data_IF_093013908959
#
_entry.id   IF_093013908959
#
_cell.length_a   1.000
_cell.length_b   1.000
_cell.length_c   1.000
_cell.angle_alpha   90.00
_cell.angle_beta   90.00
_cell.angle_gamma   90.00
#
_symmetry.space_group_name_H-M   'P 1'
#
loop_
_entity.id
_entity.type
_entity.pdbx_description
1 polymer ?
#
# COMPACT_ATOMS: atom_id res chain seq x y z
N UNK A 1 27.88 2.91 -23.48
CA UNK A 1 26.85 2.41 -22.96
C UNK A 1 27.00 1.81 -21.66
N UNK A 2 28.06 1.96 -20.91
CA UNK A 2 28.36 1.51 -19.32
C UNK A 2 27.83 2.35 -18.29
N UNK A 3 28.22 4.15 -18.68
CA UNK A 3 27.96 4.60 -17.93
C UNK A 3 26.41 5.01 -17.39
N UNK A 4 25.39 4.69 -17.90
CA UNK A 4 23.77 4.84 -17.66
C UNK A 4 23.79 3.65 -17.09
N UNK A 5 23.81 2.63 -17.49
CA UNK A 5 23.27 0.69 -16.66
C UNK A 5 24.26 1.46 -15.28
N UNK A 6 25.45 1.93 -14.73
CA UNK A 6 25.72 1.46 -13.49
C UNK A 6 24.56 3.20 -12.81
N UNK A 7 24.57 4.22 -13.51
CA UNK A 7 23.90 4.70 -13.00
C UNK A 7 22.12 4.72 -12.65
N UNK A 8 21.34 3.73 -13.51
CA UNK A 8 20.04 2.70 -12.64
C UNK A 8 20.64 2.06 -11.24
N UNK A 9 21.64 1.36 -11.75
CA UNK A 9 22.38 0.36 -10.61
C UNK A 9 22.45 1.28 -9.13
N UNK A 10 23.08 2.71 -9.31
CA UNK A 10 23.49 2.86 -8.16
C UNK A 10 22.47 3.63 -7.82
N UNK A 11 21.12 4.41 -8.69
CA UNK A 11 19.87 4.53 -8.20
C UNK A 11 18.79 3.63 -7.54
N UNK A 12 18.90 2.68 -7.67
CA UNK A 12 18.25 1.31 -7.39
C UNK A 12 19.11 0.66 -5.95
N UNK A 13 19.99 0.99 -5.77
CA UNK A 13 20.68 0.40 -4.68
C UNK A 13 20.59 1.58 -3.79
N UNK A 14 21.15 2.69 -3.93
CA UNK A 14 20.92 4.20 -3.07
C UNK A 14 19.87 4.36 -2.74
N UNK A 15 18.79 4.07 -3.41
CA UNK A 15 17.17 4.62 -3.07
C UNK A 15 16.73 3.40 -3.18
N UNK A 16 16.50 2.10 -3.79
CA UNK A 16 15.91 1.15 -2.71
C UNK A 16 16.26 0.49 -1.64
N UNK A 17 17.47 0.48 -1.24
CA UNK A 17 17.97 -0.27 -0.03
C UNK A 17 17.23 0.39 1.41
N UNK A 18 17.24 1.75 1.44
CA UNK A 18 16.79 2.44 2.26
C UNK A 18 15.12 2.67 2.70
N UNK A 19 14.15 2.49 1.19
CA UNK A 19 13.47 2.29 0.99
C UNK A 19 12.65 0.79 1.70
N UNK A 20 13.58 0.04 1.34
CA UNK A 20 13.09 -1.53 1.69
C UNK A 20 13.57 -2.03 3.47
N UNK A 21 14.32 -1.09 3.61
CA UNK A 21 14.90 -1.81 5.17
C UNK A 21 13.86 -0.28 5.90
N UNK A 22 13.57 0.83 5.44
CA UNK A 22 12.51 1.72 6.14
C UNK A 22 11.38 1.06 6.30
N UNK A 23 10.54 0.98 4.69
CA UNK A 23 9.94 0.10 4.58
C UNK A 23 9.16 -1.00 5.23
N UNK A 24 10.07 -1.99 5.97
CA UNK A 24 10.23 -3.18 6.38
C UNK A 24 9.70 -2.95 7.73
N UNK A 25 10.50 -2.41 8.39
CA UNK A 25 11.22 -1.81 9.39
C UNK A 25 9.73 -1.27 10.24
N UNK A 26 8.88 -0.41 9.13
CA UNK A 26 7.92 0.45 9.59
C UNK A 26 6.58 -0.07 9.34
N UNK A 27 6.12 -0.61 8.75
CA UNK A 27 5.10 -1.56 8.65
C UNK A 27 4.94 -2.99 9.62
N UNK A 28 6.14 -3.38 9.95
CA UNK A 28 6.45 -4.46 10.90
C UNK A 28 5.71 -3.58 12.43
N UNK A 29 6.77 -2.61 12.78
CA UNK A 29 6.23 -1.01 13.79
C UNK A 29 4.56 -0.83 13.63
N UNK A 30 3.97 -0.48 12.31
CA UNK A 30 2.65 -0.24 12.30
C UNK A 30 1.66 -1.99 12.47
N UNK A 31 2.15 -3.27 11.79
CA UNK A 31 1.26 -4.25 12.99
C UNK A 31 1.01 -4.17 13.90
N UNK A 32 2.53 -4.21 14.97
CA UNK A 32 2.41 -4.03 16.20
C UNK A 32 1.72 -3.21 16.95
N UNK A 33 1.67 -1.81 16.39
CA UNK A 33 0.98 -0.66 17.53
C UNK A 33 -0.62 -1.05 16.54
N UNK A 34 -1.20 -1.27 16.13
CA UNK A 34 -2.32 -1.87 15.39
C UNK A 34 -3.41 -3.06 15.84
N UNK A 35 -2.41 -3.99 16.36
CA UNK A 35 -2.56 -4.86 16.26
C UNK A 35 -3.37 -4.89 18.11
N UNK A 36 -2.86 -4.38 18.59
CA UNK A 36 -4.07 -3.74 19.92
C UNK A 36 -5.47 -3.30 19.52
N UNK A 37 -5.52 -2.84 18.75
CA UNK A 37 -6.75 -2.13 18.27
C UNK A 37 -7.74 -2.50 17.08
N UNK A 38 -6.99 -3.60 16.84
CA UNK A 38 -7.29 -4.25 15.08
C UNK A 38 -8.88 -4.56 15.40
N UNK A 39 -9.55 -4.06 16.46
CA UNK A 39 -11.19 -4.11 16.63
C UNK A 39 -11.83 -3.36 16.30
N UNK A 40 -11.37 -2.08 15.87
CA UNK A 40 -11.87 -1.06 15.05
C UNK A 40 -11.20 -1.54 13.58
N UNK A 41 -12.85 -0.84 12.68
CA UNK A 41 -12.70 -1.77 11.43
C UNK A 41 -11.57 -0.95 10.52
N UNK A 42 -11.23 -0.05 10.44
CA UNK A 42 -10.19 1.35 9.71
C UNK A 42 -8.47 0.46 9.88
N UNK A 43 -8.71 0.22 11.54
CA UNK A 43 -7.20 -0.09 11.99
C UNK A 43 -7.36 -1.51 11.34
N UNK A 44 -7.94 -2.05 11.54
CA UNK A 44 -7.78 -3.60 10.72
C UNK A 44 -7.74 -3.68 9.37
N UNK A 45 -8.51 -3.00 8.56
CA UNK A 45 -7.78 -2.92 7.21
C UNK A 45 -6.48 -2.15 7.07
N UNK A 46 -5.93 -1.24 7.63
CA UNK A 46 -4.59 -0.79 7.90
C UNK A 46 -3.83 -1.93 7.82
N UNK A 47 -4.14 -2.57 8.84
CA UNK A 47 -3.81 -3.67 9.37
C UNK A 47 -3.04 -4.82 8.63
N UNK A 48 -3.95 -5.22 7.58
CA UNK A 48 -4.40 -6.02 6.91
C UNK A 48 -3.07 -5.32 5.59
N UNK A 49 -3.45 -3.82 5.31
CA UNK A 49 -2.49 -3.73 4.07
C UNK A 49 -1.14 -3.55 4.71
N UNK A 50 -0.75 -3.37 5.81
CA UNK A 50 0.73 -3.61 6.16
C UNK A 50 1.48 -5.11 6.14
N UNK A 51 0.73 -5.74 6.15
CA UNK A 51 1.09 -7.32 5.84
C UNK A 51 1.21 -7.41 4.51
N UNK A 52 0.72 -6.45 3.91
CA UNK A 52 0.20 -7.10 2.31
C UNK A 52 1.32 -6.64 2.18
N UNK A 53 1.75 -4.83 2.37
CA UNK A 53 3.06 -3.74 1.89
C UNK A 53 4.35 -4.57 2.01
N UNK A 54 4.39 -5.73 3.29
CA UNK A 54 5.68 -6.84 3.63
C UNK A 54 5.84 -7.60 2.29
N UNK A 55 4.71 -8.02 1.65
CA UNK A 55 5.05 -9.02 0.40
C UNK A 55 5.42 -8.08 -0.27
N UNK A 56 4.69 -6.92 -0.88
CA UNK A 56 4.92 -5.88 -1.86
C UNK A 56 6.48 -5.50 -1.83
N UNK A 57 7.13 -5.35 -0.27
CA UNK A 57 8.52 -5.00 -0.63
C UNK A 57 9.17 -5.73 -0.80
N UNK A 58 9.17 -7.17 -0.04
CA UNK A 58 10.16 -8.57 -0.48
C UNK A 58 10.14 -9.04 -1.91
N UNK A 59 8.63 -8.98 -2.06
CA UNK A 59 8.64 -9.88 -3.88
C UNK A 59 8.63 -9.00 -5.30
N UNK A 60 8.83 -7.71 -4.65
CA UNK A 60 8.64 -6.58 -5.23
C UNK A 60 10.39 -5.60 -5.72
N UNK A 61 10.21 -5.19 -4.22
CA UNK A 61 11.33 -4.10 -4.34
C UNK A 61 12.81 -4.85 -3.90
N UNK A 62 12.98 -5.84 -2.97
CA UNK A 62 13.93 -6.30 -2.83
C UNK A 62 14.44 -7.29 -3.99
N UNK A 63 13.65 -8.43 -5.06
CA UNK A 63 14.06 -8.69 -6.12
C UNK A 63 14.00 -7.91 -7.18
N UNK A 64 13.38 -6.78 -7.17
CA UNK A 64 14.46 -5.30 -7.87
C UNK A 64 15.57 -4.76 -7.78
N UNK A 65 15.90 -4.81 -6.66
CA UNK A 65 17.28 -4.53 -5.48
C UNK A 65 18.54 -5.83 -6.19
N UNK A 66 17.98 -6.62 -6.19
CA UNK A 66 18.75 -8.23 -6.38
C UNK A 66 19.07 -8.01 -7.99
N UNK A 67 18.16 -8.21 -8.73
CA UNK A 67 18.13 -8.17 -10.26
C UNK A 67 18.47 -7.15 -10.85
N UNK A 68 18.65 -5.76 -10.39
CA UNK A 68 19.24 -4.43 -11.19
C UNK A 68 20.07 -3.86 -10.01
N UNK A 69 20.15 -3.98 -8.94
CA UNK A 69 21.43 -3.79 -8.14
C UNK A 69 22.60 -4.34 -8.36
N UNK A 70 21.90 -5.79 -8.07
CA UNK A 70 23.22 -6.67 -8.40
C UNK A 70 23.62 -7.45 -9.26
N UNK A 71 22.87 -7.17 -10.33
CA UNK A 71 22.61 -8.56 -11.57
C UNK A 71 22.46 -9.96 -11.32
N UNK A 72 21.90 -10.09 -9.65
CA UNK A 72 21.26 -11.10 -9.31
C UNK A 72 19.44 -11.46 -10.25
N UNK A 73 19.79 -12.15 -10.82
CA UNK A 73 18.16 -12.32 -11.35
C UNK A 73 17.74 -13.70 -11.38
N UNK A 74 17.36 -14.41 -9.81
CA UNK A 74 16.55 -15.55 -9.87
C UNK A 74 15.46 -15.76 -10.69
N UNK A 75 15.04 -14.80 -11.54
CA UNK A 75 13.70 -15.22 -11.87
C UNK A 75 14.33 -15.36 -14.04
N UNK A 76 15.45 -15.18 -13.99
CA UNK A 76 16.24 -15.59 -15.39
C UNK A 76 16.34 -16.97 -15.48
N UNK A 77 16.54 -17.88 -14.31
CA UNK A 77 17.02 -19.38 -14.41
C UNK A 77 15.78 -20.06 -13.14
N UNK A 78 15.22 -19.49 -12.84
CA UNK A 78 13.86 -20.40 -12.27
C UNK A 78 12.35 -19.89 -12.38
N UNK A 79 11.83 -21.16 -13.28
CA UNK A 79 10.72 -20.56 -13.51
C UNK A 79 9.43 -20.59 -12.45
N UNK A 80 9.40 -21.27 -11.38
CA UNK A 80 8.79 -21.21 -10.38
C UNK A 80 8.73 -19.70 -9.83
N UNK A 81 10.27 -18.93 -9.40
CA UNK A 81 10.51 -17.79 -8.90
C UNK A 81 10.18 -16.87 -10.48
N UNK A 82 10.16 -17.14 -11.65
CA UNK A 82 9.94 -16.52 -12.08
C UNK A 82 7.98 -15.90 -12.14
N UNK A 83 7.11 -17.06 -12.44
CA UNK A 83 6.03 -16.98 -11.95
C UNK A 83 5.68 -16.42 -11.03
N UNK A 84 6.01 -16.68 -9.68
CA UNK A 84 5.33 -16.49 -8.63
C UNK A 84 5.92 -15.08 -7.78
N UNK A 85 7.03 -14.61 -8.85
CA UNK A 85 7.38 -12.87 -8.37
C UNK A 85 6.54 -12.30 -9.48
N UNK A 86 6.23 -12.13 -10.46
CA UNK A 86 5.43 -11.31 -10.91
C UNK A 86 3.78 -11.40 -10.32
N UNK A 87 3.24 -12.53 -10.02
CA UNK A 87 2.07 -12.55 -10.49
C UNK A 87 1.62 -12.36 -8.51
N UNK A 88 2.76 -12.69 -7.23
CA UNK A 88 2.74 -11.94 -6.06
C UNK A 88 3.32 -10.33 -5.87
N UNK A 89 3.76 -9.66 -6.76
CA UNK A 89 4.19 -8.48 -6.47
C UNK A 89 2.88 -8.02 -7.59
N UNK A 90 2.20 -8.08 -8.40
CA UNK A 90 0.78 -7.62 -8.93
C UNK A 90 -0.10 -7.58 -7.90
N UNK A 91 -0.36 -9.11 -7.22
CA UNK A 91 -1.60 -8.91 -6.69
C UNK A 91 -1.36 -7.96 -5.46
N UNK A 92 -0.31 -8.34 -5.08
CA UNK A 92 0.48 -7.13 -3.02
C UNK A 92 0.08 -5.66 -3.88
N UNK A 93 0.48 -5.46 -4.93
CA UNK A 93 -0.16 -4.03 -5.37
C UNK A 93 -1.49 -3.60 -5.08
N UNK A 94 -1.94 -4.05 -5.93
CA UNK A 94 -3.58 -4.43 -6.46
C UNK A 94 -4.19 -4.35 -4.66
N UNK A 95 -4.16 -5.64 -3.99
CA UNK A 95 -4.67 -5.89 -2.54
C UNK A 95 -4.53 -4.30 -1.52
N UNK A 96 -3.37 -3.78 -1.37
CA UNK A 96 -2.46 -2.90 -1.03
C UNK A 96 -3.60 -1.32 -0.90
N UNK A 97 -3.79 -1.11 -2.44
CA UNK A 97 -3.80 -0.16 -2.98
C UNK A 97 -5.67 0.11 -2.54
N UNK A 98 -6.76 -1.07 -2.73
CA UNK A 98 -7.51 -1.52 -2.48
C UNK A 98 -7.77 -1.22 -1.21
N UNK A 99 -7.35 -2.13 0.39
CA UNK A 99 -7.11 -1.75 1.69
C UNK A 99 -7.05 -0.01 1.83
N UNK A 100 -6.08 0.27 0.99
CA UNK A 100 -6.33 1.77 1.66
C UNK A 100 -7.02 2.76 0.95
N UNK A 101 -8.15 2.28 -0.12
CA UNK A 101 -9.63 2.89 -0.55
C UNK A 101 -10.44 2.59 -0.36
N UNK A 102 -10.17 1.13 0.84
CA UNK A 102 -11.39 0.68 1.99
C UNK A 102 -11.36 1.48 3.31
N UNK A 103 -9.78 1.36 3.48
CA UNK A 103 -9.57 2.60 4.86
C UNK A 103 -10.57 4.11 4.60
N UNK A 104 -10.06 4.62 3.53
CA UNK A 104 -10.35 5.90 3.33
C UNK A 104 -12.04 5.69 3.09
N UNK A 105 -12.35 5.00 2.60
CA UNK A 105 -14.19 4.90 2.31
C UNK A 105 -14.89 5.04 4.06
N UNK A 106 -14.19 3.89 4.90
CA UNK A 106 -14.81 3.46 6.34
C UNK A 106 -14.25 4.96 6.70
N UNK A 107 -13.25 5.87 6.79
CA UNK A 107 -13.30 7.10 7.63
C UNK A 107 -14.33 8.30 6.54
N UNK A 108 -14.86 8.26 5.48
CA UNK A 108 -15.74 8.65 5.00
C UNK A 108 -17.51 8.42 5.55
N UNK A 109 -17.20 6.83 5.40
CA UNK A 109 -18.86 6.36 6.21
C UNK A 109 -19.07 6.85 7.94
N UNK A 110 -17.39 6.97 8.24
CA UNK A 110 -17.78 6.93 9.92
C UNK A 110 -18.18 8.66 10.16
N UNK A 111 -17.90 9.77 9.13
CA UNK A 111 -17.71 10.97 8.45
C UNK A 111 -19.03 11.28 8.48
N UNK A 112 -19.51 10.33 7.99
CA UNK A 112 -21.62 11.12 7.69
C UNK A 112 -22.59 11.39 8.79
N UNK A 113 -23.46 11.99 8.39
CA UNK A 113 -24.01 12.39 9.53
C UNK A 113 -24.97 11.29 10.05
N UNK A 114 -25.73 10.93 8.64
CA UNK A 114 -26.59 9.56 8.76
C UNK A 114 -26.01 8.19 9.51
N UNK A 115 -26.99 7.62 10.59
CA UNK A 115 -26.26 6.92 11.23
C UNK A 115 -26.29 5.62 10.61
N UNK A 116 -27.18 5.84 9.36
CA UNK A 116 -27.19 4.48 8.33
C UNK A 116 -25.71 3.97 7.85
N UNK A 117 -25.48 5.38 7.06
CA UNK A 117 -23.98 5.31 6.41
C UNK A 117 -23.04 4.93 7.33
N UNK A 118 -22.80 4.98 8.78
CA UNK A 118 -22.28 5.08 9.71
C UNK A 118 -21.99 3.16 10.37
N UNK A 119 -23.27 3.18 10.31
CA UNK A 119 -23.06 1.57 10.06
C UNK A 119 -22.63 0.67 9.33
N UNK A 120 -22.53 1.23 8.32
CA UNK A 120 -21.82 0.40 7.73
C UNK A 120 -20.26 -0.09 7.89
N UNK A 121 -19.38 0.88 8.81
CA UNK A 121 -18.34 0.88 9.30
C UNK A 121 -17.96 -0.16 10.13
N UNK A 122 -18.44 -1.45 9.93
CA UNK A 122 -18.62 -2.39 11.54
C UNK A 122 -17.42 -3.26 11.33
N UNK A 123 -17.24 -4.03 12.10
CA UNK A 123 -15.21 -4.83 12.26
C UNK A 123 -16.02 -6.05 10.99
N UNK A 124 -17.20 -6.88 10.92
CA UNK A 124 -17.50 -7.74 10.20
C UNK A 124 -17.80 -7.45 8.50
N UNK A 125 -17.70 -6.64 8.19
CA UNK A 125 -17.89 -6.03 7.33
C UNK A 125 -16.37 -5.41 6.62
N UNK A 126 -15.79 -5.04 7.15
CA UNK A 126 -14.18 -5.06 7.06
C UNK A 126 -13.34 -6.29 6.83
N UNK A 127 -13.87 -6.87 7.68
CA UNK A 127 -13.12 -8.57 7.63
C UNK A 127 -13.61 -9.05 6.11
N UNK A 128 -15.04 -9.15 5.81
CA UNK A 128 -15.36 -9.89 4.43
C UNK A 128 -14.92 -8.61 3.57
N UNK A 129 -14.52 -7.49 3.39
CA UNK A 129 -14.17 -6.65 2.60
C UNK A 129 -12.56 -7.01 2.58
N UNK A 130 -12.12 -6.98 3.31
CA UNK A 130 -10.72 -7.75 3.16
C UNK A 130 -10.40 -8.78 2.08
N UNK A 131 -11.51 -9.87 2.95
CA UNK A 131 -10.92 -11.29 2.76
C UNK A 131 -11.11 -11.46 1.31
N UNK A 132 -12.47 -10.91 0.57
CA UNK A 132 -13.06 -10.71 -0.71
C UNK A 132 -11.83 -10.18 -1.64
N UNK A 133 -11.27 -8.99 -0.96
CA UNK A 133 -10.08 -8.30 -1.87
C UNK A 133 -8.86 -9.43 -1.98
N UNK A 134 -8.62 -10.07 -0.71
CA UNK A 134 -7.41 -10.96 -1.23
C UNK A 134 -7.66 -12.23 -1.86
N UNK A 135 -9.02 -13.00 -2.09
CA UNK A 135 -9.53 -13.40 -3.03
C UNK A 135 -9.38 -13.15 -4.47
N UNK A 136 -10.05 -12.48 -4.43
CA UNK A 136 -10.33 -11.10 -5.99
C UNK A 136 -9.28 -11.15 -6.52
N UNK A 137 -8.21 -10.29 -5.84
CA UNK A 137 -6.76 -10.20 -6.40
C UNK A 137 -6.00 -11.67 -6.87
N UNK A 138 -5.80 -12.45 -6.14
CA UNK A 138 -5.57 -13.64 -5.92
C UNK A 138 -5.25 -14.45 -7.36
N UNK A 139 -7.04 -14.56 -7.29
CA UNK A 139 -7.87 -15.03 -8.81
C UNK A 139 -7.48 -14.45 -9.91
N UNK A 140 -6.82 -12.32 -9.83
CA UNK A 140 -6.72 -11.38 -11.20
C UNK A 140 -5.38 -12.25 -11.35
N UNK A 141 -4.47 -12.73 -10.53
CA UNK A 141 -3.18 -12.26 -10.88
C UNK A 141 -2.96 -14.12 -11.19
N UNK A 142 -3.57 -14.94 -11.12
CA UNK A 142 -3.38 -16.20 -11.81
C UNK A 142 -3.26 -16.07 -13.04
N UNK A 143 -3.36 -15.91 -14.41
CA UNK A 143 -2.95 -15.76 -15.62
C UNK A 143 -1.35 -15.42 -15.58
N UNK A 144 -0.77 -14.33 -14.78
CA UNK A 144 0.71 -14.29 -14.44
C UNK A 144 1.19 -15.18 -14.16
N UNK A 145 0.49 -15.98 -13.30
CA UNK A 145 1.65 -17.55 -13.09
C UNK A 145 1.40 -18.37 -14.09
N UNK A 146 0.20 -18.60 -14.80
CA UNK A 146 0.31 -19.13 -15.94
C UNK A 146 1.32 -18.76 -16.86
N UNK A 147 1.24 -17.35 -17.65
CA UNK A 147 1.81 -17.08 -19.07
C UNK A 147 3.21 -17.04 -18.45
N UNK A 148 3.43 -16.90 -17.35
CA UNK A 148 5.02 -15.99 -16.69
C UNK A 148 6.23 -16.97 -17.61
N UNK A 149 7.27 -16.76 -18.22
CA UNK A 149 7.99 -17.85 -18.83
C UNK A 149 9.67 -17.18 -18.75
N UNK A 150 10.18 -17.81 -19.09
CA UNK A 150 11.87 -17.80 -19.56
C UNK A 150 12.19 -17.36 -20.51
N UNK A 151 12.48 -16.63 -21.60
CA UNK A 151 12.69 -16.19 -22.75
C UNK A 151 14.05 -15.84 -22.97
N UNK A 152 14.89 -16.70 -23.56
CA UNK A 152 16.35 -16.57 -24.43
C UNK A 152 16.22 -15.83 -25.47
N UNK A 153 16.59 -14.28 -25.01
CA UNK A 153 17.47 -13.70 -26.70
C UNK A 153 18.14 -14.13 -27.78
N UNK A 154 17.38 -14.22 -28.78
CA UNK A 154 18.50 -15.27 -30.04
C UNK A 154 19.71 -14.66 -30.07
N UNK A 155 20.12 -12.96 -29.68
CA UNK A 155 20.77 -12.55 -30.26
C UNK A 155 22.17 -12.17 -29.39
N UNK A 156 21.66 -12.17 -27.97
CA UNK A 156 22.09 -12.00 -27.04
C UNK A 156 22.61 -13.57 -25.88
N UNK A 157 22.26 -14.31 -26.03
CA UNK A 157 21.89 -15.62 -25.15
C UNK A 157 21.68 -15.60 -23.89
N UNK A 158 21.05 -13.84 -23.55
CA UNK A 158 20.80 -13.64 -22.29
C UNK A 158 19.12 -14.52 -21.92
N UNK A 159 18.95 -14.96 -20.91
CA UNK A 159 18.11 -15.23 -20.14
C UNK A 159 17.28 -14.08 -19.59
N UNK A 160 15.74 -13.99 -19.45
CA UNK A 160 15.04 -13.25 -18.67
C UNK A 160 13.72 -13.15 -18.66
N UNK A 161 12.97 -13.60 -17.61
CA UNK A 161 11.70 -13.58 -17.19
C UNK A 161 10.61 -12.67 -17.95
N UNK A 162 9.58 -13.40 -18.91
CA UNK A 162 8.80 -12.35 -19.32
C UNK A 162 7.35 -13.03 -19.26
N UNK A 163 5.72 -12.09 -19.28
CA UNK A 163 4.78 -12.90 -19.86
C UNK A 163 4.58 -12.89 -21.01
N UNK A 164 4.67 -13.97 -21.51
CA UNK A 164 3.90 -14.44 -23.03
C UNK A 164 1.96 -15.16 -22.96
N UNK A 165 1.65 -13.90 -23.43
CA UNK A 165 0.24 -13.96 -22.96
C UNK A 165 -0.60 -13.55 -24.75
N UNK A 166 -1.50 -14.30 -24.83
CA UNK A 166 -2.46 -14.24 -26.09
C UNK A 166 -2.31 -12.38 -26.44
N UNK A 167 -2.82 -12.21 -27.49
CA UNK A 167 -2.65 -10.62 -27.81
C UNK A 167 -3.85 -9.97 -26.97
N UNK A 168 -5.05 -10.51 -26.57
CA UNK A 168 -5.80 -10.08 -25.51
C UNK A 168 -5.54 -9.99 -24.02
N UNK A 169 -4.71 -11.25 -23.87
CA UNK A 169 -4.54 -10.44 -22.67
C UNK A 169 -3.65 -9.97 -22.48
N UNK A 170 -2.84 -9.54 -22.93
CA UNK A 170 -1.39 -8.42 -23.01
C UNK A 170 -1.88 -7.11 -23.19
N UNK A 171 -3.08 -7.13 -23.78
CA UNK A 171 -4.11 -6.09 -24.02
C UNK A 171 -4.83 -4.81 -23.01
N UNK A 172 -5.65 -6.44 -22.26
CA UNK A 172 -5.60 -6.29 -21.24
C UNK A 172 -4.98 -5.72 -20.29
N UNK A 173 -3.62 -6.13 -20.12
CA UNK A 173 -2.40 -5.71 -18.87
C UNK A 173 -2.35 -4.75 -19.39
N UNK A 174 -1.82 -4.26 -20.47
CA UNK A 174 -1.67 -3.23 -20.67
C UNK A 174 -2.48 -1.65 -20.56
N UNK A 175 -3.48 -2.07 -21.33
CA UNK A 175 -4.50 -0.73 -21.07
C UNK A 175 -5.81 -0.85 -20.21
N UNK A 176 -5.91 -1.94 -19.35
CA UNK A 176 -6.53 -1.83 -18.16
C UNK A 176 -5.60 -1.79 -17.32
N UNK A 177 -5.58 -3.31 -17.19
CA UNK A 177 -4.90 -3.74 -15.85
C UNK A 177 -3.55 -2.96 -14.73
N UNK A 178 -3.02 -1.64 -15.56
CA UNK A 178 -2.06 -1.41 -15.07
C UNK A 178 -2.91 0.31 -15.37
N UNK A 179 -3.31 0.77 -15.98
CA UNK A 179 -3.74 2.23 -15.45
C UNK A 179 -5.11 2.19 -15.18
N UNK A 180 -5.59 1.26 -15.10
CA UNK A 180 -7.34 1.31 -14.24
C UNK A 180 -7.03 1.02 -13.08
N UNK A 181 -6.71 -0.52 -12.80
CA UNK A 181 -6.22 -0.95 -11.18
C UNK A 181 -5.35 -0.23 -10.71
N UNK A 182 -4.19 0.07 -11.42
CA UNK A 182 -2.71 0.68 -10.16
C UNK A 182 -2.85 2.27 -9.75
N UNK A 183 -3.81 2.73 -10.98
CA UNK A 183 -3.54 4.11 -11.02
C UNK A 183 -4.44 5.03 -10.89
N UNK A 184 -5.87 5.36 -11.97
CA UNK A 184 -7.37 5.74 -11.91
C UNK A 184 -8.29 5.43 -11.02
N UNK A 185 -8.19 3.97 -10.77
CA UNK A 185 -9.51 3.91 -9.84
C UNK A 185 -9.06 4.38 -8.48
N UNK A 186 -8.07 3.68 -7.72
CA UNK A 186 -7.70 4.17 -6.68
C UNK A 186 -7.51 5.61 -6.40
N UNK A 187 -6.80 6.10 -7.67
CA UNK A 187 -6.71 7.73 -7.32
C UNK A 187 -8.37 8.32 -7.32
N UNK A 188 -9.69 8.02 -7.66
CA UNK A 188 -10.36 8.74 -7.81
C UNK A 188 -10.80 8.31 -6.56
N UNK A 189 -11.35 7.21 -6.04
CA UNK A 189 -11.43 6.79 -5.06
C UNK A 189 -10.96 7.49 -4.19
N UNK A 190 -9.46 7.36 -3.18
CA UNK A 190 -9.01 8.15 -2.65
C UNK A 190 -9.31 9.24 -2.63
N UNK A 191 -9.01 10.63 -3.83
CA UNK A 191 -9.62 11.74 -3.65
C UNK A 191 -10.70 12.08 -3.55
N UNK A 192 -11.79 11.39 -3.99
CA UNK A 192 -13.28 11.51 -3.96
C UNK A 192 -13.60 11.41 -2.34
N UNK A 193 -13.10 10.64 -1.72
CA UNK A 193 -12.98 9.65 -0.36
C UNK A 193 -12.50 10.88 0.60
N UNK A 194 -11.50 11.21 1.00
CA UNK A 194 -10.52 12.41 1.31
C UNK A 194 -11.35 13.72 1.32
N UNK A 195 -12.05 14.28 0.17
CA UNK A 195 -12.30 15.39 -0.21
C UNK A 195 -13.86 15.13 0.91
N UNK A 196 -14.60 14.10 0.44
CA UNK A 196 -16.02 14.09 1.26
C UNK A 196 -15.65 13.66 2.67
N UNK A 197 -14.51 12.90 3.47
CA UNK A 197 -14.11 13.52 4.40
C UNK A 197 -13.53 14.47 5.03
N UNK A 198 -12.75 15.35 4.27
CA UNK A 198 -12.23 16.55 5.09
C UNK A 198 -13.62 16.91 5.21
N UNK A 199 -14.53 17.57 4.06
CA UNK A 199 -15.86 18.11 4.41
C UNK A 199 -16.34 17.95 5.64
N UNK A 200 -16.52 16.84 5.77
CA UNK A 200 -17.35 16.40 7.30
C UNK A 200 -16.66 16.30 8.72
N UNK A 201 -15.38 16.07 8.47
CA UNK A 201 -14.94 16.14 10.23
C UNK A 201 -14.84 17.45 10.90
N UNK A 202 -15.49 18.58 10.35
CA UNK A 202 -15.87 19.42 11.07
C UNK A 202 -17.32 19.59 11.47
N UNK A 203 -17.85 18.59 11.37
CA UNK A 203 -19.43 18.65 12.02
C UNK A 203 -19.20 17.13 12.86
N UNK A 204 -18.21 16.36 13.18
CA UNK A 204 -18.80 15.34 13.87
C UNK A 204 -18.90 15.49 15.59
N UNK A 205 -19.81 15.18 15.91
CA UNK A 205 -19.94 15.11 16.96
C UNK A 205 -20.55 13.94 17.77
N UNK A 206 -19.37 13.12 18.20
CA UNK A 206 -19.12 11.74 18.66
C UNK A 206 -19.14 11.78 20.22
N UNK A 207 -19.38 11.08 21.25
CA UNK A 207 -18.77 11.03 22.55
C UNK A 207 -17.61 11.27 22.48
N UNK A 208 -17.12 12.10 23.48
CA UNK A 208 -15.57 12.74 23.76
C UNK A 208 -14.05 11.96 23.31
N UNK A 209 -14.40 10.38 23.91
CA UNK A 209 -12.76 9.78 23.76
C UNK A 209 -12.83 8.85 22.28
N UNK A 210 -14.28 8.85 22.04
CA UNK A 210 -14.18 8.20 20.58
C UNK A 210 -13.76 9.04 19.38
N UNK A 211 -14.70 9.78 19.79
CA UNK A 211 -13.84 11.24 19.18
C UNK A 211 -12.69 11.28 18.63
N UNK A 212 -11.20 11.29 19.89
CA UNK A 212 -10.41 11.63 19.68
C UNK A 212 -9.91 10.52 18.51
N UNK A 213 -10.09 9.37 18.84
CA UNK A 213 -9.71 8.19 18.36
C UNK A 213 -9.85 8.10 16.55
N UNK A 214 -11.04 8.18 16.28
CA UNK A 214 -11.36 8.62 15.08
C UNK A 214 -10.79 9.80 14.22
N UNK A 215 -10.64 11.04 15.37
CA UNK A 215 -9.85 11.99 14.43
C UNK A 215 -8.56 11.81 14.12
N UNK A 216 -8.14 11.26 14.97
CA UNK A 216 -6.61 10.76 14.43
C UNK A 216 -6.52 9.50 13.70
N UNK A 217 -7.37 9.03 13.20
CA UNK A 217 -7.15 7.85 12.27
C UNK A 217 -7.76 8.88 10.70
N UNK A 218 -8.97 9.97 10.71
CA UNK A 218 -9.16 10.09 9.93
C UNK A 218 -7.69 11.52 9.55
N UNK A 219 -6.89 12.35 10.53
CA UNK A 219 -5.81 12.79 10.33
C UNK A 219 -4.55 12.25 9.28
N UNK A 220 -4.97 10.83 9.86
CA UNK A 220 -3.67 9.86 9.38
C UNK A 220 -3.47 9.63 8.29
N UNK A 221 -4.99 9.41 7.73
CA UNK A 221 -5.43 8.85 6.15
C UNK A 221 -5.25 10.07 5.49
N UNK A 222 -5.97 11.36 5.43
CA UNK A 222 -5.75 12.53 4.99
C UNK A 222 -4.66 13.12 4.78
N UNK A 223 -3.28 12.86 5.58
CA UNK A 223 -2.32 13.11 4.94
C UNK A 223 -1.86 11.95 4.09
N UNK A 224 -2.21 11.07 4.15
CA UNK A 224 -1.55 9.43 3.56
C UNK A 224 -1.96 9.22 2.00
N UNK A 225 -3.71 9.83 1.99
CA UNK A 225 -3.71 9.63 0.30
C UNK A 225 -3.26 10.74 -0.62
N UNK A 226 -2.53 12.05 0.01
CA UNK A 226 -1.84 12.62 -1.32
C UNK A 226 -0.70 12.47 -0.99
N UNK A 227 0.42 11.38 -0.54
CA UNK A 227 1.49 10.53 -1.13
C UNK A 227 1.29 9.80 -1.59
N UNK A 228 0.31 8.74 -1.73
CA UNK A 228 0.05 8.05 -2.10
C UNK A 228 -0.22 8.07 -3.74
N UNK A 229 -1.23 9.24 -3.88
CA UNK A 229 -1.77 9.36 -5.30
C UNK A 229 -0.57 10.04 -5.87
N UNK A 230 0.47 11.20 -5.35
CA UNK A 230 1.37 11.57 -6.22
C UNK A 230 2.30 11.17 -6.31
N UNK A 231 2.97 9.52 -5.84
CA UNK A 231 3.58 8.43 -5.94
C UNK A 231 2.75 7.14 -6.90
N UNK A 232 1.28 7.11 -7.17
CA UNK A 232 1.29 5.96 -7.90
C UNK A 232 0.72 6.55 -9.37
N UNK A 233 0.28 8.07 -9.85
CA UNK A 233 0.25 8.50 -10.62
C UNK A 233 1.33 8.75 -11.59
N UNK A 234 2.25 9.13 -11.11
CA UNK A 234 3.14 9.57 -11.91
C UNK A 234 4.31 8.23 -12.50
N UNK A 235 4.40 7.05 -11.60
CA UNK A 235 4.45 6.13 -12.43
C UNK A 235 3.15 5.45 -13.48
N UNK A 236 2.41 5.29 -13.31
CA UNK A 236 1.54 4.78 -14.49
C UNK A 236 1.49 5.37 -15.38
N UNK A 237 1.60 7.00 -15.09
CA UNK A 237 1.40 7.89 -16.50
C UNK A 237 2.65 7.44 -17.42
N UNK A 238 3.76 7.59 -16.80
CA UNK A 238 5.12 7.37 -17.38
C UNK A 238 4.82 5.92 -17.94
N UNK A 239 4.68 4.83 -17.13
CA UNK A 239 4.62 3.52 -17.91
C UNK A 239 3.47 3.54 -18.98
N UNK A 240 2.43 4.18 -18.98
CA UNK A 240 1.75 3.92 -20.14
C UNK A 240 2.18 4.77 -21.81
N UNK A 241 3.17 6.44 -20.80
CA UNK A 241 3.89 7.13 -22.47
C UNK A 241 4.98 5.84 -22.62
N UNK A 242 5.79 5.27 -21.89
CA UNK A 242 7.04 4.05 -22.21
C UNK A 242 6.06 3.21 -23.77
N UNK A 243 4.93 2.92 -23.37
CA UNK A 243 4.41 1.97 -23.94
C UNK A 243 4.09 2.48 -25.40
N UNK A 244 2.97 3.31 -25.07
CA UNK A 244 2.47 4.15 -26.42
C UNK A 244 3.74 4.59 -27.20
N UNK A 245 5.11 5.16 -26.88
CA UNK A 245 6.01 5.18 -27.68
C UNK A 245 7.06 4.27 -28.17
N UNK A 246 6.64 3.08 -27.80
CA UNK A 246 7.31 2.03 -27.79
C UNK A 246 7.54 1.52 -29.39
N UNK A 247 6.78 2.07 -30.22
CA UNK A 247 6.50 2.15 -31.98
C UNK A 247 7.27 3.03 -32.78
N UNK A 248 7.82 4.19 -31.67
CA UNK A 248 8.62 5.18 -31.52
C UNK A 248 10.08 4.87 -32.20
N UNK A 249 10.40 5.68 -33.06
CA UNK A 249 12.00 5.57 -33.52
C UNK A 249 12.41 6.35 -32.30
N UNK A 250 13.76 5.55 -31.62
CA UNK A 250 13.90 6.91 -30.60
C UNK A 250 15.74 6.69 -30.12
N UNK A 251 16.08 7.98 -30.24
CA UNK A 251 17.90 7.57 -30.00
C UNK A 251 18.52 6.45 -28.80
N UNK A 252 19.38 6.87 -29.04
CA UNK A 252 19.82 6.49 -27.40
C UNK A 252 19.79 6.99 -26.32
N UNK A 253 20.00 8.56 -26.60
CA UNK A 253 20.01 9.40 -25.50
C UNK A 253 18.68 9.02 -24.69
N UNK A 254 17.23 9.35 -25.87
CA UNK A 254 15.97 9.67 -25.49
C UNK A 254 15.54 7.91 -24.78
N UNK A 255 15.89 6.83 -25.03
CA UNK A 255 15.89 5.76 -24.54
C UNK A 255 16.45 5.71 -22.91
N UNK A 256 17.83 6.25 -22.63
CA UNK A 256 18.06 6.28 -21.70
C UNK A 256 17.43 7.21 -20.41
N UNK A 257 17.11 8.06 -20.91
CA UNK A 257 16.37 9.22 -20.28
C UNK A 257 15.16 8.73 -19.38
N UNK A 258 14.29 7.92 -20.36
CA UNK A 258 13.18 7.00 -20.11
C UNK A 258 13.12 6.38 -19.34
N UNK A 259 14.52 5.43 -19.16
CA UNK A 259 14.78 4.17 -18.45
C UNK A 259 14.98 4.94 -17.04
N UNK A 260 15.94 5.83 -16.61
CA UNK A 260 16.31 6.76 -15.57
C UNK A 260 14.91 6.84 -14.93
N UNK A 261 13.72 8.10 -15.80
CA UNK A 261 12.54 8.60 -15.19
C UNK A 261 11.55 6.93 -14.87
N UNK A 262 12.11 6.29 -15.43
CA UNK A 262 11.08 4.87 -14.94
C UNK A 262 11.35 4.59 -13.75
N UNK A 263 13.10 4.71 -13.79
CA UNK A 263 13.39 4.04 -12.41
C UNK A 263 12.94 4.76 -11.36
N UNK A 264 13.10 6.18 -11.08
CA UNK A 264 12.68 7.36 -10.43
C UNK A 264 11.46 6.99 -9.95
N UNK A 265 10.21 6.96 -10.80
CA UNK A 265 8.84 7.25 -10.95
C UNK A 265 8.89 5.39 -10.10
N UNK A 266 9.63 4.26 -10.43
CA UNK A 266 9.07 3.16 -9.53
C UNK A 266 9.87 3.15 -8.44
N UNK A 267 10.69 3.92 -7.97
CA UNK A 267 11.26 4.09 -6.53
C UNK A 267 10.46 4.71 -5.62
N UNK A 268 9.61 5.89 -6.83
CA UNK A 268 8.97 6.86 -5.90
C UNK A 268 7.04 5.71 -5.14
N UNK A 269 6.94 5.05 -6.76
CA UNK A 269 5.99 4.18 -6.18
C UNK A 269 6.12 3.01 -5.61
N UNK A 270 6.99 2.61 -4.70
CA UNK A 270 7.87 1.96 -3.88
C UNK A 270 7.47 2.31 -2.52
N UNK A 271 8.07 3.97 -2.23
CA UNK A 271 7.82 4.81 -0.83
C UNK A 271 6.30 4.67 -0.85
N UNK A 272 5.18 4.51 -1.65
CA UNK A 272 4.05 4.65 -1.17
C UNK A 272 3.71 3.34 -0.14
N UNK A 273 4.11 2.38 -0.04
CA UNK A 273 3.86 1.33 0.69
C UNK A 273 5.46 1.51 1.84
N UNK A 274 5.92 2.03 2.19
CA UNK A 274 7.06 2.26 2.56
C UNK A 274 6.24 3.46 3.97
N UNK A 275 6.51 4.41 3.48
CA UNK A 275 6.02 6.07 4.59
C UNK A 275 4.61 5.88 5.18
N UNK A 276 4.09 4.70 4.91
CA UNK A 276 2.80 4.60 6.17
C UNK A 276 3.17 4.79 7.53
N UNK A 277 4.32 4.11 7.92
CA UNK A 277 4.12 4.31 9.68
C UNK A 277 4.99 5.75 9.97
N UNK A 278 5.95 6.71 8.93
CA UNK A 278 6.18 7.57 9.22
C UNK A 278 5.10 8.77 9.15
N UNK A 279 4.27 8.49 8.31
CA UNK A 279 3.33 9.27 8.11
C UNK A 279 2.32 9.28 9.64
N UNK A 280 1.85 7.80 10.02
CA UNK A 280 1.11 7.49 11.34
C UNK A 280 2.00 8.31 12.28
N UNK A 281 3.16 7.78 12.79
CA UNK A 281 3.74 8.14 13.57
C UNK A 281 4.24 9.79 14.09
N UNK A 282 3.91 10.71 12.97
CA UNK A 282 4.25 12.20 12.55
C UNK A 282 2.70 12.72 13.16
N UNK A 283 1.34 11.89 12.51
CA UNK A 283 -0.05 12.67 12.69
C UNK A 283 -0.37 12.06 13.94
N UNK A 284 -0.20 11.29 14.29
CA UNK A 284 -1.21 10.88 15.34
C UNK A 284 -0.34 10.70 17.04
N UNK A 285 -0.89 11.77 18.15
CA UNK A 285 -0.32 11.14 18.99
C UNK A 285 -0.64 10.16 20.14
N UNK A 286 -1.46 9.32 19.71
CA UNK A 286 -1.61 7.96 20.78
C UNK A 286 -0.96 6.90 20.07
N UNK A 287 -0.59 6.56 18.58
CA UNK A 287 -0.25 6.45 18.50
C UNK A 287 1.46 5.86 18.19
N UNK A 288 1.99 7.56 18.45
CA UNK A 288 3.26 8.01 19.15
C UNK A 288 3.33 7.13 20.66
N UNK A 289 2.20 7.21 21.28
CA UNK A 289 2.74 6.87 22.64
C UNK A 289 2.21 5.12 22.88
N UNK A 290 1.48 4.45 21.71
CA UNK A 290 2.07 3.03 21.95
C UNK A 290 3.10 2.79 21.00
N UNK A 291 4.36 3.34 19.98
CA UNK A 291 4.95 3.26 19.68
C UNK A 291 6.52 3.23 20.37
N UNK A 292 6.48 4.57 21.39
CA UNK A 292 7.22 4.75 22.57
C UNK A 292 6.98 3.30 23.64
N UNK A 293 5.87 2.89 23.98
CA UNK A 293 5.31 2.32 24.77
C UNK A 293 6.12 0.67 24.45
N UNK A 294 6.50 1.00 22.99
CA UNK A 294 7.17 -0.45 22.86
C UNK A 294 8.49 -0.30 23.09
N UNK A 295 9.40 1.19 22.32
CA UNK A 295 10.87 1.55 23.36
C UNK A 295 11.01 1.46 24.22
N UNK A 296 10.35 1.86 25.12
CA UNK A 296 10.66 2.16 26.52
C UNK A 296 9.89 1.11 27.39
N UNK A 297 9.30 0.18 27.17
CA UNK A 297 8.39 -1.12 27.62
C UNK A 297 9.88 -2.17 27.17
N UNK A 298 10.52 -1.99 27.47
CA UNK A 298 11.60 -2.71 28.25
C UNK A 298 12.27 -2.25 29.44
N UNK A 299 11.27 -1.35 30.29
CA UNK A 299 11.27 -0.93 31.56
C UNK A 299 10.79 -0.51 32.38
N UNK A 300 9.04 -0.79 31.80
CA UNK A 300 7.90 -0.29 32.62
C UNK A 300 6.35 -1.12 32.69
N UNK A 301 6.52 -2.10 33.04
CA UNK A 301 5.26 -2.49 33.39
C UNK A 301 4.51 -1.85 34.35
N UNK A 302 4.56 -0.59 34.79
CA UNK A 302 3.80 1.04 35.39
C UNK A 302 2.93 1.48 35.31
N UNK A 303 2.40 1.44 34.34
CA UNK A 303 0.95 2.14 33.62
C UNK A 303 -0.45 1.53 33.23
N UNK A 304 0.21 0.09 33.83
CA UNK A 304 -1.22 -0.91 33.55
C UNK A 304 -2.27 -0.33 34.45
N UNK A 305 -2.01 0.39 35.32
CA UNK A 305 -3.35 0.37 36.37
C UNK A 305 -4.24 1.93 36.15
N UNK A 306 -3.98 2.69 35.02
CA UNK A 306 -4.66 3.90 35.31
C UNK A 306 -5.76 3.86 34.10
N UNK A 307 -6.21 2.84 33.80
CA UNK A 307 -7.76 2.97 32.49
C UNK A 307 -8.55 2.20 32.67
N UNK A 308 -8.87 1.43 33.55
CA UNK A 308 -9.82 0.84 34.26
C UNK A 308 -10.68 0.77 35.43
N UNK A 309 -11.10 2.20 35.50
CA UNK A 309 -12.25 2.32 36.55
C UNK A 309 -13.58 3.06 35.72
N UNK A 310 -14.65 2.00 35.23
CA UNK A 310 -15.73 2.31 35.33
C UNK A 310 -16.65 3.22 36.66
N UNK A 311 -16.52 4.40 36.52
CA UNK A 311 -17.53 4.99 37.50
C UNK A 311 -18.68 4.63 37.11
N UNK A 312 -19.28 4.02 38.33
CA UNK A 312 -20.56 3.55 39.12
C UNK A 312 -21.25 4.77 38.32
N UNK A 313 -22.92 4.10 37.80
CA UNK A 313 -23.92 4.43 37.14
C UNK A 313 -24.58 4.90 38.88
N UNK A 314 -25.29 6.20 38.84
CA UNK A 314 -25.84 6.50 39.92
C UNK A 314 -26.83 5.66 39.75
N UNK A 315 -27.38 5.05 41.01
CA UNK A 315 -28.91 4.51 41.26
C UNK A 315 -30.06 5.15 41.51
N UNK A 316 -30.91 5.07 40.16
CA UNK A 316 -31.89 5.97 40.03
C UNK A 316 -32.81 5.12 40.85
N UNK A 317 -33.20 5.91 42.69
CA UNK A 317 -34.00 5.45 43.35
C UNK A 317 -35.40 5.55 42.83
N UNK A 318 -36.02 4.47 43.01
CA UNK A 318 -38.00 4.57 42.47
C UNK A 318 -38.07 5.28 44.01
N UNK A 319 -38.31 6.04 43.84
CA UNK A 319 -40.05 7.03 44.35
C UNK A 319 -40.92 6.21 43.68
N UNK A 320 -41.66 5.51 44.72
CA UNK A 320 -43.19 5.47 45.43
C UNK A 320 -43.91 6.36 45.11
N UNK A 321 -44.87 6.64 44.16
CA UNK A 321 -46.12 7.63 44.94
C UNK A 321 -46.98 6.67 43.78
#
# INVERSE_FOLDING_TARGET
>A
MSSNTELIRSMTLYGGFPIFICGTIGNLLNIRCLWRNRHNPCVFIILSASIINCIVLFYGLFTRILSVGFNLDWSSTNLIWCKTRVALSQAGYFMSLTCVCLASIDRFLISCRQEKYRNLSRLSFARWAVFVTIIFWLIHSLPELIYGTIIKNPYTGLTFCSVISPPAHMNYRLYISLPVYLGLLPSIILIITGLMTYRNTNKLQITRQREIIQKQLTKMMLIQIPIIVCSTLPYVIFTEYTVFSATIIKTSNQRTIENIITNIFTLLFYMSFACSFFVFFISSNSFRQEAKLFFLCHRTNLFRNIQIQPHPLPTIRDTTL
#
